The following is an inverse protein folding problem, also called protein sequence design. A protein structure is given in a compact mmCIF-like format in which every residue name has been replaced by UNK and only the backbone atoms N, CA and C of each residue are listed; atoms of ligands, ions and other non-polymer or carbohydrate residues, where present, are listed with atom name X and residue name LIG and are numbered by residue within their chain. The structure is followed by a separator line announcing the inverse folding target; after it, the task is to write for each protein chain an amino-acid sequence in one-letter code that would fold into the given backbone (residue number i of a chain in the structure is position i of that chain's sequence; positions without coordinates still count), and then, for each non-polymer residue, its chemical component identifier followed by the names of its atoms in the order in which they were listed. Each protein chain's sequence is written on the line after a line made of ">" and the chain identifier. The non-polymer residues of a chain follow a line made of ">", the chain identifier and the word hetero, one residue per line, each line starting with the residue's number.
data_IF_853510683610
#
_entry.id   IF_853510683610
#
_cell.length_a   1.000
_cell.length_b   1.000
_cell.length_c   1.000
_cell.angle_alpha   90.00
_cell.angle_beta   90.00
_cell.angle_gamma   90.00
#
_symmetry.space_group_name_H-M   'P 1'
#
loop_
_entity.id
_entity.type
_entity.pdbx_description
1 polymer ?
#
# COMPACT_ATOMS: atom_id res chain seq x y z
N UNK A 1 -20.28 -0.32 7.50
CA UNK A 1 -20.32 1.08 8.61
C UNK A 1 -19.04 1.61 8.70
N UNK A 2 -19.09 2.93 7.74
CA UNK A 2 -18.00 3.57 7.72
C UNK A 2 -17.74 4.39 9.03
N UNK A 3 -16.92 5.14 9.22
CA UNK A 3 -16.45 6.23 10.89
C UNK A 3 -17.26 7.16 10.52
N UNK A 4 -17.70 7.24 11.55
CA UNK A 4 -18.45 8.92 11.96
C UNK A 4 -17.91 10.17 11.80
N UNK A 5 -17.44 10.80 10.96
CA UNK A 5 -17.21 12.52 10.44
C UNK A 5 -18.16 13.09 11.17
N UNK A 6 -18.13 13.22 12.38
CA UNK A 6 -18.96 14.37 12.74
C UNK A 6 -18.77 15.75 13.79
N UNK A 7 -17.11 15.73 13.41
CA UNK A 7 -16.60 16.95 13.59
C UNK A 7 -15.70 17.30 12.61
N UNK A 8 -14.91 18.70 11.84
CA UNK A 8 -14.23 18.96 11.10
C UNK A 8 -12.37 18.24 11.86
N UNK A 9 -12.10 18.04 10.34
CA UNK A 9 -10.76 16.89 10.84
C UNK A 9 -9.62 17.90 10.10
N UNK A 10 -8.92 17.53 9.85
CA UNK A 10 -7.50 18.07 8.77
C UNK A 10 -6.70 16.82 8.99
N UNK A 11 -6.67 16.00 7.76
CA UNK A 11 -5.42 15.11 7.28
C UNK A 11 -4.01 15.57 6.88
N UNK A 12 -3.16 15.55 7.02
CA UNK A 12 -1.81 15.68 6.65
C UNK A 12 -1.02 14.19 5.93
N UNK A 13 -0.44 13.96 4.94
CA UNK A 13 0.51 13.36 4.93
C UNK A 13 2.27 13.83 4.18
N UNK A 14 2.74 13.06 4.78
CA UNK A 14 4.25 13.07 5.05
C UNK A 14 5.24 12.35 4.18
N UNK A 15 6.56 12.64 3.64
CA UNK A 15 7.41 11.65 3.25
C UNK A 15 7.76 11.06 4.87
N UNK A 16 9.07 10.26 4.29
CA UNK A 16 9.91 9.45 4.98
C UNK A 16 10.67 10.32 5.77
N UNK A 17 11.22 11.75 5.49
CA UNK A 17 11.77 12.66 5.89
C UNK A 17 11.06 13.75 6.68
N UNK A 18 9.65 13.43 7.01
CA UNK A 18 8.65 14.27 7.69
C UNK A 18 8.26 15.76 6.80
N UNK A 19 8.60 15.83 5.34
CA UNK A 19 8.25 16.56 4.83
C UNK A 19 6.32 16.81 4.56
N UNK A 20 5.69 17.70 4.59
CA UNK A 20 4.14 17.47 4.51
C UNK A 20 4.31 17.57 2.86
N UNK A 21 3.50 16.62 2.09
CA UNK A 21 3.34 16.35 1.09
C UNK A 21 1.77 16.92 0.20
N UNK A 22 0.37 16.78 0.86
CA UNK A 22 -0.67 17.35 0.94
C UNK A 22 -1.29 17.07 2.37
N UNK A 23 -2.69 18.53 2.42
CA UNK A 23 -3.09 18.38 4.18
C UNK A 23 -4.57 18.72 3.22
N UNK A 24 -5.80 17.78 3.36
CA UNK A 24 -7.16 17.52 3.11
C UNK A 24 -7.79 18.37 5.00
N UNK A 25 -8.82 19.17 4.15
CA UNK A 25 -9.59 19.53 5.69
C UNK A 25 -11.11 19.10 5.32
N UNK A 26 -11.32 18.34 6.31
CA UNK A 26 -12.79 17.65 5.87
C UNK A 26 -13.42 18.32 7.13
N UNK A 27 -14.74 19.20 6.02
CA UNK A 27 -15.94 19.48 6.59
C UNK A 27 -17.19 19.26 6.61
N UNK A 28 -17.21 17.60 6.20
CA UNK A 28 -18.27 16.83 5.63
C UNK A 28 -19.28 16.97 6.73
N UNK A 29 -20.74 17.23 6.43
CA UNK A 29 -21.75 17.41 7.29
C UNK A 29 -21.90 16.06 7.87
N UNK A 30 -22.84 16.55 9.15
CA UNK A 30 -22.66 14.94 10.04
C UNK A 30 -23.47 13.68 8.73
N UNK A 31 -23.65 12.62 9.50
CA UNK A 31 -24.49 11.82 9.30
C UNK A 31 -24.14 10.75 7.84
N UNK A 32 -23.41 11.34 6.95
CA UNK A 32 -23.02 10.80 5.50
C UNK A 32 -22.15 9.89 5.80
N UNK A 33 -22.00 9.13 4.67
CA UNK A 33 -20.69 7.97 4.20
C UNK A 33 -20.00 8.96 3.37
N UNK A 34 -18.87 9.81 3.53
CA UNK A 34 -17.97 10.53 2.68
C UNK A 34 -16.72 9.54 3.09
N UNK A 35 -15.79 9.37 1.31
CA UNK A 35 -14.82 9.08 1.46
C UNK A 35 -13.52 9.71 1.20
N UNK A 36 -12.56 10.17 1.65
CA UNK A 36 -11.42 10.72 1.16
C UNK A 36 -9.94 10.01 1.24
N UNK A 37 -9.49 10.59 0.29
CA UNK A 37 -7.70 10.00 0.53
C UNK A 37 -7.18 11.04 -0.16
N UNK A 38 -5.70 10.39 0.06
CA UNK A 38 -4.55 11.01 -0.52
C UNK A 38 -3.90 10.50 -1.57
N UNK A 39 -3.84 10.87 -2.95
CA UNK A 39 -2.86 9.50 -3.79
C UNK A 39 -1.59 10.53 -4.05
N UNK A 40 -0.70 9.90 -3.62
CA UNK A 40 0.56 10.64 -4.02
C UNK A 40 1.90 9.40 -3.49
N UNK A 41 2.83 10.12 -4.41
CA UNK A 41 3.85 8.76 -4.32
C UNK A 41 4.92 9.45 -2.52
N UNK A 42 5.39 8.08 -2.04
CA UNK A 42 6.23 8.62 -0.80
C UNK A 42 5.65 8.68 0.29
N UNK A 43 4.08 8.55 0.59
CA UNK A 43 3.52 8.35 1.29
C UNK A 43 4.19 7.70 2.85
N UNK A 44 4.67 8.33 4.08
CA UNK A 44 5.29 7.40 5.26
C UNK A 44 4.76 7.61 6.31
N UNK A 45 3.89 8.88 6.40
CA UNK A 45 3.01 8.96 7.60
C UNK A 45 2.11 10.10 7.34
N UNK A 46 0.75 9.20 7.88
CA UNK A 46 -0.36 10.33 7.85
C UNK A 46 -0.56 11.07 9.35
N UNK A 47 -1.12 12.22 9.51
CA UNK A 47 -1.40 13.15 11.02
C UNK A 47 -2.74 13.02 10.95
N UNK A 48 -3.35 13.14 11.73
CA UNK A 48 -4.84 13.58 12.10
C UNK A 48 -5.17 14.59 12.98
N UNK A 49 -5.85 15.62 12.85
CA UNK A 49 -6.00 16.77 13.71
C UNK A 49 -7.41 17.27 13.55
N UNK A 50 -7.73 17.42 14.50
CA UNK A 50 -7.76 17.51 16.20
C UNK A 50 -8.07 15.99 16.33
N UNK A 51 -7.10 15.42 17.40
CA UNK A 51 -7.40 13.86 18.27
C UNK A 51 -8.19 14.09 18.64
N UNK A 52 -9.53 14.11 18.92
CA UNK A 52 -10.45 13.95 19.63
C UNK A 52 -11.24 12.56 19.73
N UNK A 53 -12.27 11.96 20.18
CA UNK A 53 -12.74 10.97 20.62
C UNK A 53 -13.16 10.02 19.81
N UNK A 54 -12.86 10.17 18.05
CA UNK A 54 -13.45 9.74 17.48
C UNK A 54 -12.78 8.91 16.61
N UNK A 55 -13.50 8.05 15.86
CA UNK A 55 -12.92 6.44 15.55
C UNK A 55 -12.30 6.90 13.83
N UNK A 56 -11.07 6.67 13.74
CA UNK A 56 -10.52 6.80 12.34
C UNK A 56 -10.13 5.11 11.78
N UNK A 57 -10.99 4.76 10.69
CA UNK A 57 -11.14 3.78 10.05
C UNK A 57 -10.16 3.85 8.64
N UNK A 58 -9.83 2.90 7.84
CA UNK A 58 -8.98 2.76 7.07
C UNK A 58 -9.13 1.21 6.06
N UNK A 59 -9.48 1.88 5.17
CA UNK A 59 -10.38 0.18 4.57
C UNK A 59 -8.90 0.29 2.45
N UNK A 60 -9.08 -0.53 2.17
CA UNK A 60 -8.59 -0.49 1.16
C UNK A 60 -7.29 0.09 0.59
N UNK A 61 -6.40 0.28 2.01
CA UNK A 61 -4.85 0.58 1.71
C UNK A 61 -4.09 0.14 0.35
N UNK A 62 -4.03 0.92 -0.77
CA UNK A 62 -3.60 0.10 -2.45
C UNK A 62 -2.03 0.88 -2.57
N UNK A 63 -1.08 0.07 -2.88
CA UNK A 63 0.04 1.00 -3.47
C UNK A 63 -0.25 1.42 -5.19
N UNK A 64 0.06 2.99 -4.56
CA UNK A 64 0.32 3.83 -6.01
C UNK A 64 1.43 4.05 -6.83
N UNK A 65 1.64 3.23 -7.58
CA UNK A 65 3.07 2.80 -8.34
C UNK A 65 3.14 4.46 -9.36
N UNK A 66 3.59 4.87 -9.36
CA UNK A 66 4.08 6.54 -9.91
C UNK A 66 4.57 5.89 -11.28
N UNK A 67 4.06 5.29 -12.28
CA UNK A 67 4.49 4.68 -13.66
C UNK A 67 4.77 3.85 -14.11
N UNK A 68 3.73 2.46 -13.69
CA UNK A 68 3.08 1.55 -14.79
C UNK A 68 4.21 0.26 -14.51
N UNK A 69 4.77 0.62 -13.41
CA UNK A 69 6.21 -0.83 -13.19
C UNK A 69 5.50 -1.55 -12.08
N UNK A 70 4.93 -2.20 -12.11
CA UNK A 70 4.42 -3.17 -10.84
C UNK A 70 5.68 -4.62 -11.12
N UNK A 71 6.27 -4.22 -11.10
CA UNK A 71 7.57 -5.38 -11.02
C UNK A 71 8.10 -6.02 -9.70
N UNK A 72 6.57 -6.36 -9.43
CA UNK A 72 6.69 -7.36 -8.68
C UNK A 72 8.15 -8.38 -8.77
N UNK A 73 9.13 -8.31 -8.20
CA UNK A 73 10.15 -9.21 -8.34
C UNK A 73 9.92 -10.75 -8.56
N UNK A 74 9.85 -11.42 -10.11
CA UNK A 74 9.81 -13.04 -9.80
C UNK A 74 10.15 -13.34 -8.72
N UNK A 75 9.25 -14.57 -8.64
CA UNK A 75 9.43 -15.20 -7.11
C UNK A 75 10.94 -16.04 -7.31
N UNK A 76 12.47 -16.28 -6.51
CA UNK A 76 13.27 -16.89 -6.17
C UNK A 76 12.88 -18.65 -6.75
N UNK A 77 11.94 -18.76 -6.13
CA UNK A 77 10.95 -19.98 -6.71
C UNK A 77 10.78 -20.28 -8.12
N UNK A 78 11.15 -19.34 -9.33
CA UNK A 78 10.95 -20.06 -10.63
C UNK A 78 12.61 -20.25 -11.10
N UNK A 79 12.99 -19.50 -10.36
CA UNK A 79 14.93 -19.73 -10.43
C UNK A 79 14.82 -21.37 -10.10
N UNK A 80 14.40 -21.68 -8.67
CA UNK A 80 14.72 -23.40 -8.09
C UNK A 80 13.98 -24.47 -9.27
N UNK A 81 12.93 -24.05 -9.53
CA UNK A 81 11.91 -24.71 -10.54
C UNK A 81 12.94 -24.99 -11.75
N UNK A 82 13.60 -23.90 -12.14
CA UNK A 82 14.40 -24.18 -13.35
C UNK A 82 15.32 -25.35 -12.85
N UNK A 83 16.15 -25.02 -12.00
CA UNK A 83 17.41 -25.39 -11.33
C UNK A 83 16.59 -26.99 -10.95
N UNK A 84 15.65 -26.92 -10.71
CA UNK A 84 15.38 -28.26 -10.49
C UNK A 84 15.04 -29.02 -11.40
N UNK A 85 14.55 -28.78 -12.49
CA UNK A 85 14.35 -29.31 -13.79
C UNK A 85 16.02 -29.63 -14.47
N UNK A 86 16.95 -28.63 -14.74
CA UNK A 86 18.27 -28.92 -15.19
C UNK A 86 18.84 -29.88 -14.64
N UNK A 87 18.79 -30.21 -13.07
CA UNK A 87 19.15 -31.25 -12.20
C UNK A 87 18.68 -32.47 -12.93
N UNK A 88 17.39 -32.68 -12.80
CA UNK A 88 16.46 -33.72 -13.45
C UNK A 88 17.15 -34.20 -14.92
N UNK A 89 17.06 -33.12 -15.77
CA UNK A 89 17.86 -33.47 -17.01
C UNK A 89 18.89 -33.96 -17.32
N UNK A 90 20.27 -33.48 -16.25
CA UNK A 90 21.16 -33.77 -16.03
C UNK A 90 21.51 -35.61 -15.87
N UNK A 91 20.81 -35.43 -14.85
CA UNK A 91 20.31 -36.78 -14.18
C UNK A 91 20.22 -38.19 -15.06
N UNK A 92 19.82 -37.96 -16.24
CA UNK A 92 18.62 -39.15 -17.28
C UNK A 92 19.86 -38.81 -18.14
N UNK A 93 20.86 -38.31 -18.46
CA UNK A 93 21.66 -38.25 -19.58
C UNK A 93 23.14 -39.18 -18.66
N UNK A 94 23.43 -39.15 -17.71
CA UNK A 94 24.15 -39.76 -16.48
C UNK A 94 24.11 -41.47 -16.33
N UNK A 95 22.78 -41.97 -16.71
CA UNK A 95 22.89 -43.41 -16.38
C UNK A 95 23.14 -43.87 -17.85
N UNK A 96 24.71 -44.39 -17.78
CA UNK A 96 24.80 -45.27 -18.75
C UNK A 96 24.39 -46.79 -18.48
N UNK A 97 24.31 -47.69 -19.01
CA UNK A 97 23.77 -49.15 -19.06
C UNK A 97 25.13 -49.51 -19.28
#
# INVERSE_FOLDING_TARGET
>A
SGGAVNAPWTYQAFDSSNTLIETINLNDPCCGGFFHGIAAANISRVRFSPVQQDWVVFDNLKYVTDGGNNHVPEPVSLALVGLALAGVAASRRKSPV
#
